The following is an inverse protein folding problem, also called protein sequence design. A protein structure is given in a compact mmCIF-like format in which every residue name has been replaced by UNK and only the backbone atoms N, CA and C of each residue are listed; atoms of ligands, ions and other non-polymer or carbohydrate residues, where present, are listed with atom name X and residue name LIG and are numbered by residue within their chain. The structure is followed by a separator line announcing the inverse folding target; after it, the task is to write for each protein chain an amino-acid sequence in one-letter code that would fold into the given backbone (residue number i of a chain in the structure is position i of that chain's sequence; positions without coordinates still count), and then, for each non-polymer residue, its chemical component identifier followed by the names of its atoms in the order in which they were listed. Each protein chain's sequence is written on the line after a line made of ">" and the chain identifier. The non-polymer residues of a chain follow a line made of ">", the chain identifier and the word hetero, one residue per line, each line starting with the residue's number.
data_IF_309966018516
#
_entry.id   IF_309966018516
#
_cell.length_a   1.000
_cell.length_b   1.000
_cell.length_c   1.000
_cell.angle_alpha   90.00
_cell.angle_beta   90.00
_cell.angle_gamma   90.00
#
_symmetry.space_group_name_H-M   'P 1'
#
loop_
_entity.id
_entity.type
_entity.pdbx_description
1 polymer ?
#
# COMPACT_ATOMS: atom_id res chain seq x y z
N UNK A 1 -63.31 -3.15 -26.10
CA UNK A 1 -64.10 -1.85 -26.47
C UNK A 1 -64.39 -1.39 -25.41
N UNK A 2 -63.19 -0.02 -25.21
CA UNK A 2 -63.18 1.19 -24.52
C UNK A 2 -62.57 0.85 -22.87
N UNK A 3 -61.97 1.72 -22.36
CA UNK A 3 -62.26 2.60 -21.42
C UNK A 3 -61.77 3.86 -21.70
N UNK A 4 -62.85 4.76 -22.19
CA UNK A 4 -63.50 5.61 -21.27
C UNK A 4 -62.21 6.78 -20.48
N UNK A 5 -61.74 7.79 -20.56
CA UNK A 5 -60.70 8.73 -20.74
C UNK A 5 -60.86 9.28 -19.59
N UNK A 6 -59.88 10.45 -19.44
CA UNK A 6 -59.68 11.81 -19.05
C UNK A 6 -58.33 12.17 -19.40
N UNK A 7 -58.17 13.51 -20.33
CA UNK A 7 -57.33 14.32 -19.89
C UNK A 7 -56.86 14.95 -18.72
N UNK A 8 -56.18 15.22 -18.31
CA UNK A 8 -55.39 15.91 -17.22
C UNK A 8 -53.89 16.73 -17.45
N UNK A 9 -54.09 18.11 -17.98
CA UNK A 9 -53.38 18.97 -18.38
C UNK A 9 -53.26 19.50 -17.54
N UNK A 10 -52.17 19.14 -16.19
CA UNK A 10 -51.83 19.91 -15.14
C UNK A 10 -50.16 20.27 -15.75
N UNK A 11 -50.01 21.60 -15.92
CA UNK A 11 -48.93 22.63 -16.36
C UNK A 11 -49.11 23.04 -14.69
N UNK A 12 -47.60 22.49 -14.10
CA UNK A 12 -47.04 23.10 -12.88
C UNK A 12 -45.16 23.11 -13.17
N UNK A 13 -45.08 24.06 -14.07
CA UNK A 13 -44.05 24.72 -13.56
C UNK A 13 -43.90 24.71 -11.97
N UNK A 14 -42.62 24.18 -11.65
CA UNK A 14 -42.17 24.97 -10.26
C UNK A 14 -41.25 24.48 -9.45
N UNK A 15 -40.12 25.16 -9.12
CA UNK A 15 -39.39 24.62 -8.10
C UNK A 15 -37.68 23.69 -8.53
N UNK A 16 -36.60 24.24 -9.25
CA UNK A 16 -35.58 23.32 -9.18
C UNK A 16 -35.48 22.79 -8.20
N UNK A 17 -34.99 21.43 -8.01
CA UNK A 17 -33.83 20.49 -7.73
C UNK A 17 -33.61 20.05 -8.33
N UNK A 18 -32.34 20.84 -9.04
CA UNK A 18 -31.16 19.79 -9.77
C UNK A 18 -30.62 19.38 -9.08
N UNK A 19 -31.20 18.45 -8.86
CA UNK A 19 -30.64 16.76 -8.03
C UNK A 19 -29.61 16.49 -9.01
N UNK A 20 -28.03 17.08 -8.80
CA UNK A 20 -27.06 17.00 -8.95
C UNK A 20 -27.01 15.10 -8.81
N UNK A 21 -26.86 14.86 -10.38
CA UNK A 21 -26.78 13.38 -10.31
C UNK A 21 -25.28 13.25 -10.08
N UNK A 22 -24.70 13.22 -8.90
CA UNK A 22 -23.57 12.47 -8.33
C UNK A 22 -23.13 11.48 -9.61
N UNK A 23 -22.65 11.57 -10.71
CA UNK A 23 -21.98 10.82 -11.99
C UNK A 23 -20.90 10.41 -10.87
N UNK A 24 -21.49 9.30 -10.07
CA UNK A 24 -20.05 7.94 -9.56
C UNK A 24 -19.90 7.34 -10.83
N UNK A 25 -18.25 8.21 -11.57
CA UNK A 25 -17.53 8.08 -12.24
C UNK A 25 -17.24 6.29 -11.93
N UNK A 26 -17.42 5.61 -11.67
CA UNK A 26 -17.21 3.93 -11.32
C UNK A 26 -15.99 4.03 -12.21
N UNK A 27 -14.62 4.23 -11.49
CA UNK A 27 -13.25 3.85 -12.11
C UNK A 27 -13.55 2.15 -12.00
N UNK A 28 -13.31 1.72 -13.35
CA UNK A 28 -13.14 0.28 -13.68
C UNK A 28 -11.67 -0.13 -13.48
N UNK A 29 -11.08 -0.50 -12.30
CA UNK A 29 -10.42 -0.92 -11.79
C UNK A 29 -10.05 -2.33 -12.11
N UNK A 30 -9.65 -3.22 -12.67
CA UNK A 30 -9.13 -4.51 -12.47
C UNK A 30 -8.32 -4.67 -11.16
N UNK A 31 -8.76 -6.21 -11.68
CA UNK A 31 -7.93 -6.59 -10.32
C UNK A 31 -6.61 -7.14 -10.76
N UNK A 32 -5.74 -6.51 -9.81
CA UNK A 32 -3.97 -6.61 -9.98
C UNK A 32 -3.37 -7.67 -9.19
N UNK A 33 -2.53 -8.08 -9.70
CA UNK A 33 -1.55 -9.24 -9.26
C UNK A 33 -0.49 -8.87 -7.97
N UNK A 34 -0.19 -7.60 -8.24
CA UNK A 34 0.25 -6.77 -7.17
C UNK A 34 -0.64 -6.38 -5.91
N UNK A 35 -1.79 -6.65 -6.23
CA UNK A 35 -2.48 -6.60 -4.80
C UNK A 35 -2.89 -7.94 -4.00
N UNK A 36 -2.44 -8.66 -4.46
CA UNK A 36 -3.14 -10.17 -4.34
C UNK A 36 -2.08 -10.06 -2.88
N UNK A 37 -0.42 -10.09 -3.26
CA UNK A 37 0.82 -10.13 -2.54
C UNK A 37 1.39 -9.11 -1.49
N UNK A 38 0.88 -9.23 -0.49
CA UNK A 38 1.77 -8.52 0.37
C UNK A 38 3.30 -8.00 0.26
N UNK A 39 4.17 -7.10 0.15
CA UNK A 39 5.33 -7.35 0.46
C UNK A 39 5.89 -6.84 1.58
N UNK A 40 7.75 -7.23 1.78
CA UNK A 40 7.85 -6.86 2.95
C UNK A 40 8.46 -5.15 3.48
N UNK A 41 7.75 -5.15 4.36
CA UNK A 41 8.21 -3.44 4.70
C UNK A 41 9.89 -3.13 5.32
N UNK A 42 10.53 -3.40 4.50
CA UNK A 42 12.01 -2.90 5.16
C UNK A 42 12.50 -1.88 4.29
N UNK A 43 13.22 -1.23 5.55
CA UNK A 43 14.04 0.22 5.40
C UNK A 43 14.67 0.14 4.47
N UNK A 44 15.33 1.12 4.27
CA UNK A 44 15.87 1.27 2.61
C UNK A 44 17.58 1.21 3.40
N UNK A 45 18.08 1.49 4.67
CA UNK A 45 19.01 0.95 5.16
C UNK A 45 19.29 -0.34 5.46
N UNK A 46 18.10 -0.79 6.03
CA UNK A 46 17.94 -2.65 6.10
C UNK A 46 17.99 -3.12 5.08
N UNK A 47 17.94 -2.83 4.19
CA UNK A 47 17.90 -3.12 2.75
C UNK A 47 19.07 -3.84 2.08
N UNK A 48 19.20 -5.36 1.64
CA UNK A 48 20.47 -5.82 1.11
C UNK A 48 20.71 -5.14 -0.44
N UNK A 49 19.40 -4.88 -1.56
CA UNK A 49 19.60 -4.05 -2.84
C UNK A 49 18.20 -4.08 -2.90
N UNK A 50 18.22 -3.39 -4.20
CA UNK A 50 17.00 -2.91 -4.72
C UNK A 50 16.54 -4.35 -5.98
N UNK A 51 17.67 -5.21 -6.29
CA UNK A 51 17.77 -6.17 -7.24
C UNK A 51 15.90 -7.08 -7.09
N UNK A 52 15.34 -6.78 -7.74
CA UNK A 52 13.61 -8.28 -7.72
C UNK A 52 13.97 -8.89 -6.97
N UNK A 53 15.38 -10.27 -7.28
CA UNK A 53 15.05 -11.47 -6.68
C UNK A 53 15.40 -11.27 -4.93
N UNK A 54 16.10 -9.78 -4.26
CA UNK A 54 16.02 -9.88 -3.15
C UNK A 54 14.98 -8.83 -1.87
N UNK A 55 14.01 -8.87 -2.89
CA UNK A 55 12.36 -7.68 -2.43
C UNK A 55 11.83 -8.62 -1.06
N UNK A 56 12.10 -9.96 -1.60
CA UNK A 56 11.68 -11.08 -0.84
C UNK A 56 11.97 -11.22 0.54
N UNK A 57 11.25 -12.11 1.82
CA UNK A 57 11.68 -11.91 3.03
C UNK A 57 13.06 -12.53 2.91
N UNK A 58 14.11 -12.26 3.75
CA UNK A 58 15.38 -12.56 4.02
C UNK A 58 14.86 -14.91 4.10
N UNK A 59 14.02 -14.57 5.12
CA UNK A 59 13.87 -15.88 6.05
C UNK A 59 12.97 -17.25 4.73
N UNK A 60 12.65 -16.86 3.69
CA UNK A 60 12.32 -17.29 2.20
C UNK A 60 13.07 -18.10 2.44
N UNK A 61 14.80 -17.75 1.81
CA UNK A 61 15.79 -18.98 1.47
C UNK A 61 16.04 -20.03 2.54
N UNK A 62 15.58 -20.05 3.59
CA UNK A 62 15.80 -21.13 4.53
C UNK A 62 14.53 -21.87 4.57
N UNK A 63 13.70 -21.39 4.25
CA UNK A 63 11.99 -21.79 4.27
C UNK A 63 12.02 -23.26 3.10
N UNK A 64 12.78 -22.00 1.96
CA UNK A 64 12.82 -23.16 0.65
C UNK A 64 13.66 -24.14 0.83
N UNK A 65 14.57 -23.91 1.44
CA UNK A 65 15.84 -24.62 1.73
C UNK A 65 15.11 -26.18 2.53
N UNK A 66 14.48 -25.81 3.64
CA UNK A 66 14.20 -26.67 4.37
C UNK A 66 12.96 -27.14 4.15
N UNK A 67 12.05 -26.98 2.61
CA UNK A 67 11.31 -27.57 2.50
C UNK A 67 9.85 -27.28 3.26
N UNK A 68 9.98 -26.04 4.21
CA UNK A 68 8.51 -25.84 5.42
C UNK A 68 8.59 -24.29 5.26
N UNK A 69 7.51 -24.20 6.10
CA UNK A 69 6.69 -22.94 5.94
C UNK A 69 7.16 -22.25 7.57
N UNK A 70 7.80 -21.04 7.86
CA UNK A 70 7.81 -20.56 8.81
C UNK A 70 6.74 -19.28 8.87
N UNK A 71 6.33 -19.34 10.26
CA UNK A 71 4.96 -18.25 10.48
C UNK A 71 4.79 -17.37 11.63
N UNK A 72 5.98 -17.11 12.10
CA UNK A 72 6.54 -16.06 13.22
C UNK A 72 5.75 -14.91 13.20
N UNK A 73 4.74 -14.61 13.96
CA UNK A 73 3.58 -13.30 13.75
C UNK A 73 4.26 -12.28 14.09
N UNK A 74 5.22 -12.10 14.85
CA UNK A 74 5.83 -10.82 15.94
C UNK A 74 7.48 -10.92 15.92
N UNK A 75 7.76 -10.64 14.44
CA UNK A 75 9.71 -10.55 14.47
C UNK A 75 9.81 -9.30 14.95
N UNK A 76 11.07 -9.13 15.60
CA UNK A 76 11.51 -8.11 16.48
C UNK A 76 11.18 -6.65 16.45
N UNK A 77 10.26 -6.33 17.42
CA UNK A 77 10.27 -4.51 17.34
C UNK A 77 11.58 -4.18 17.67
N UNK A 78 11.50 -2.82 16.95
CA UNK A 78 12.51 -1.67 17.42
C UNK A 78 12.23 -1.19 19.04
N UNK A 79 13.50 -0.87 19.64
CA UNK A 79 13.16 -0.36 21.13
C UNK A 79 13.28 0.97 21.13
N UNK A 80 12.29 1.60 21.49
CA UNK A 80 11.72 3.23 21.83
C UNK A 80 13.56 3.70 22.33
N UNK A 81 14.10 4.90 21.76
CA UNK A 81 15.35 5.08 21.84
C UNK A 81 16.45 4.07 21.63
N UNK A 82 16.83 3.34 20.38
CA UNK A 82 17.06 3.07 19.42
C UNK A 82 18.23 3.84 18.72
N UNK A 83 19.48 4.06 19.20
CA UNK A 83 20.65 4.50 18.70
C UNK A 83 21.92 3.77 18.03
N UNK A 84 22.14 3.94 17.01
CA UNK A 84 22.89 2.79 16.44
C UNK A 84 24.14 3.49 16.13
N UNK A 85 25.30 3.31 16.30
CA UNK A 85 26.51 4.09 15.58
C UNK A 85 26.62 3.72 14.34
N UNK A 86 27.32 4.43 13.57
CA UNK A 86 28.08 4.30 12.26
C UNK A 86 29.17 2.85 12.57
N UNK A 87 28.90 1.71 11.50
CA UNK A 87 29.11 0.65 11.44
C UNK A 87 30.79 0.27 10.78
N UNK A 88 31.06 1.66 10.74
CA UNK A 88 32.68 1.95 9.68
C UNK A 88 33.57 1.68 10.50
N UNK A 89 33.79 1.18 12.00
CA UNK A 89 35.18 0.20 11.75
C UNK A 89 36.39 0.70 11.40
N UNK A 90 36.72 2.75 11.92
CA UNK A 90 37.13 3.24 10.84
C UNK A 90 38.61 3.37 10.33
N UNK A 91 39.63 3.51 9.06
CA UNK A 91 40.18 4.20 8.81
C UNK A 91 40.27 4.86 7.44
N UNK A 92 39.14 5.86 7.22
CA UNK A 92 38.73 6.70 6.06
C UNK A 92 38.54 5.69 4.59
N UNK A 93 38.22 6.48 3.37
CA UNK A 93 37.56 7.78 3.35
C UNK A 93 35.77 7.56 3.77
N UNK A 94 35.52 8.22 4.80
CA UNK A 94 34.75 9.32 4.58
C UNK A 94 34.50 9.56 6.10
N UNK A 95 34.46 9.70 6.98
CA UNK A 95 34.31 11.10 8.01
C UNK A 95 35.37 12.03 8.34
N UNK A 96 34.87 13.16 7.95
CA UNK A 96 35.52 14.59 8.96
C UNK A 96 35.06 14.53 10.21
N UNK A 97 36.07 14.48 11.11
CA UNK A 97 34.84 14.84 12.85
C UNK A 97 35.25 16.49 13.07
N UNK A 98 34.51 16.91 13.83
CA UNK A 98 34.99 18.23 14.41
C UNK A 98 36.37 18.00 15.24
N UNK A 99 37.63 18.77 15.10
CA UNK A 99 38.30 18.59 15.84
C UNK A 99 38.06 20.28 16.57
N UNK A 100 38.04 20.19 18.26
CA UNK A 100 38.18 21.34 18.95
C UNK A 100 39.52 21.75 19.34
#
# INVERSE_FOLDING_TARGET
>A
MHPSGVMGMGMGMGGGALSAAVVSTRRWLSVRTANIFSREGISHARRVSWAPHTTDKKQGAFAKLARSNFNDPTPQSFFTGTLLRTGDGSLSATPMSLRE
#
